data_IF_591329861182
#
_entry.id   IF_591329861182
#
_cell.length_a   1.000
_cell.length_b   1.000
_cell.length_c   1.000
_cell.angle_alpha   90.00
_cell.angle_beta   90.00
_cell.angle_gamma   90.00
#
_symmetry.space_group_name_H-M   'P 1'
#
loop_
_entity.id
_entity.type
_entity.pdbx_description
1 polymer ?
#
# COMPACT_ATOMS: atom_id res chain seq x y z
N UNK A 1 11.17 -7.44 34.66
CA UNK A 1 10.72 -7.73 34.57
C UNK A 1 9.79 -7.30 33.75
N UNK A 2 9.51 -7.67 33.89
CA UNK A 2 8.79 -7.85 33.19
C UNK A 2 8.32 -7.29 32.69
N UNK A 3 8.12 -7.50 32.36
CA UNK A 3 7.56 -7.22 31.36
C UNK A 3 6.55 -7.24 31.24
N UNK A 4 6.99 -7.02 31.18
CA UNK A 4 5.58 -6.19 30.83
C UNK A 4 4.85 -7.25 29.66
N UNK A 5 5.85 -6.56 28.45
CA UNK A 5 5.71 -7.82 27.37
C UNK A 5 6.06 -8.80 28.10
N UNK A 6 4.69 -10.43 27.39
CA UNK A 6 5.25 -11.44 27.64
C UNK A 6 5.94 -12.42 26.79
N UNK A 7 6.73 -11.65 25.67
CA UNK A 7 8.23 -12.28 25.73
C UNK A 7 7.21 -12.39 24.06
N UNK A 8 5.88 -12.47 23.24
CA UNK A 8 5.47 -12.80 21.83
C UNK A 8 5.77 -11.53 21.35
N UNK A 9 7.25 -11.47 19.93
CA UNK A 9 7.13 -11.24 18.90
C UNK A 9 6.47 -11.08 17.48
N UNK A 10 6.54 -10.36 17.01
CA UNK A 10 5.83 -10.10 15.73
C UNK A 10 5.68 -11.32 15.17
N UNK A 11 5.03 -12.04 14.72
CA UNK A 11 4.90 -13.13 14.11
C UNK A 11 4.44 -12.44 12.19
N UNK A 12 5.39 -12.32 11.84
CA UNK A 12 4.42 -11.97 10.30
C UNK A 12 4.12 -12.90 9.22
N UNK A 13 4.60 -14.15 9.38
CA UNK A 13 4.05 -15.10 9.18
C UNK A 13 2.77 -15.41 8.88
N UNK A 14 2.62 -15.34 10.10
CA UNK A 14 1.29 -15.50 10.61
C UNK A 14 0.19 -14.57 10.11
N UNK A 15 1.06 -13.29 10.52
CA UNK A 15 -0.43 -11.64 10.33
C UNK A 15 -0.38 -12.27 8.62
N UNK A 16 0.72 -12.52 7.79
CA UNK A 16 0.17 -12.40 6.17
C UNK A 16 -0.96 -13.44 5.97
N UNK A 17 -0.68 -14.27 6.43
CA UNK A 17 -1.69 -15.28 6.48
C UNK A 17 -2.98 -14.92 6.72
N UNK A 18 -3.39 -14.32 8.32
CA UNK A 18 -4.61 -13.50 8.17
C UNK A 18 -5.16 -13.17 7.30
N UNK A 19 -3.89 -11.72 6.66
CA UNK A 19 -4.44 -10.81 5.65
C UNK A 19 -5.20 -11.67 4.67
N UNK A 20 -4.41 -12.21 3.94
CA UNK A 20 -4.61 -13.07 3.23
C UNK A 20 -5.92 -13.49 3.48
N UNK A 21 -6.81 -14.15 3.67
CA UNK A 21 -7.63 -14.44 3.97
C UNK A 21 -8.94 -13.35 4.21
N UNK A 22 -8.46 -12.22 4.87
CA UNK A 22 -9.17 -11.39 4.63
C UNK A 22 -9.54 -10.64 3.31
N UNK A 23 -8.48 -10.79 2.90
CA UNK A 23 -8.19 -9.95 1.06
C UNK A 23 -8.58 -10.49 -0.13
N UNK A 24 -9.22 -12.33 0.47
CA UNK A 24 -9.39 -13.35 -0.50
C UNK A 24 -11.11 -12.87 -0.33
N UNK A 25 -11.31 -12.74 0.69
CA UNK A 25 -13.01 -12.06 0.87
C UNK A 25 -13.37 -10.87 0.51
N UNK A 26 -12.46 -10.01 0.02
CA UNK A 26 -12.76 -8.65 -0.62
C UNK A 26 -12.57 -7.50 0.58
N UNK A 27 -12.10 -7.68 2.08
CA UNK A 27 -11.56 -6.69 2.79
C UNK A 27 -10.46 -6.25 2.49
N UNK A 28 -10.83 -4.83 1.94
CA UNK A 28 -9.98 -3.75 1.46
C UNK A 28 -8.45 -3.37 2.30
N UNK A 29 -8.92 -3.60 3.87
CA UNK A 29 -8.06 -3.14 4.32
C UNK A 29 -6.82 -4.79 4.73
N UNK A 30 -7.66 -5.72 4.70
CA UNK A 30 -6.67 -7.07 4.20
C UNK A 30 -5.90 -6.98 3.21
N UNK A 31 -6.75 -6.20 2.00
CA UNK A 31 -5.88 -6.65 0.56
C UNK A 31 -5.02 -5.41 0.66
N UNK A 32 -4.99 -4.36 1.50
CA UNK A 32 -3.76 -3.01 1.55
C UNK A 32 -2.54 -3.58 2.50
N UNK A 33 -3.14 -4.27 3.59
CA UNK A 33 -2.05 -4.93 4.66
C UNK A 33 -1.02 -5.91 4.07
N UNK A 34 -2.22 -7.30 3.14
CA UNK A 34 -1.21 -8.39 2.76
C UNK A 34 -0.19 -7.68 1.32
N UNK A 35 -0.94 -6.75 0.83
CA UNK A 35 -0.11 -5.72 -0.14
C UNK A 35 1.34 -5.49 0.21
N UNK A 36 1.35 -4.60 1.67
CA UNK A 36 2.05 -3.84 2.22
C UNK A 36 3.61 -5.29 2.75
N UNK A 37 2.95 -6.01 3.45
CA UNK A 37 3.20 -7.48 3.18
C UNK A 37 4.74 -8.11 2.19
N UNK A 38 3.66 -7.80 0.97
CA UNK A 38 4.84 -8.20 -0.38
C UNK A 38 5.54 -7.05 -0.59
N UNK A 39 5.64 -5.68 -0.22
CA UNK A 39 5.99 -4.51 -1.01
C UNK A 39 7.24 -4.60 0.12
N UNK A 40 7.01 -5.18 1.72
CA UNK A 40 7.98 -5.10 2.11
C UNK A 40 8.69 -6.47 2.44
N UNK A 41 8.57 -7.56 2.07
CA UNK A 41 9.26 -8.53 2.48
C UNK A 41 8.73 -9.35 3.86
N UNK A 42 7.65 -8.91 4.13
CA UNK A 42 7.25 -9.08 5.89
C UNK A 42 6.37 -10.12 6.11
N UNK A 43 6.44 -11.53 6.15
CA UNK A 43 5.80 -12.85 6.42
C UNK A 43 5.63 -13.10 5.27
N UNK A 44 6.10 -12.87 3.94
CA UNK A 44 5.63 -13.73 2.98
C UNK A 44 7.69 -12.89 2.22
N UNK A 45 7.47 -13.55 0.75
CA UNK A 45 8.78 -13.45 -0.01
C UNK A 45 8.82 -11.62 -0.99
N UNK A 46 9.18 -11.07 -0.71
CA UNK A 46 9.18 -9.78 -1.07
C UNK A 46 8.92 -10.04 -2.76
N UNK A 47 7.50 -9.39 -3.27
CA UNK A 47 7.33 -9.41 -4.73
C UNK A 47 6.60 -7.67 -5.16
N UNK A 48 7.18 -7.18 -5.76
CA UNK A 48 6.61 -5.88 -5.97
C UNK A 48 5.16 -6.03 -6.64
N UNK A 49 5.43 -6.68 -7.77
CA UNK A 49 4.21 -7.14 -8.82
C UNK A 49 3.41 -7.07 -7.73
N UNK A 50 2.80 -8.16 -6.90
CA UNK A 50 2.44 -9.13 -5.74
C UNK A 50 1.28 -7.86 -5.25
N UNK A 51 2.34 -7.00 -4.67
CA UNK A 51 1.88 -6.03 -3.83
C UNK A 51 0.99 -5.04 -4.95
N UNK A 52 1.56 -4.43 -5.93
CA UNK A 52 0.43 -3.77 -6.68
C UNK A 52 -0.55 -4.52 -6.68
N UNK A 53 -0.95 -5.71 -7.44
CA UNK A 53 -2.14 -6.26 -7.70
C UNK A 53 -2.76 -6.34 -6.23
N UNK A 54 -2.46 -6.89 -5.09
CA UNK A 54 -3.17 -6.27 -3.62
C UNK A 54 -4.02 -4.76 -3.71
N UNK A 55 -2.61 -3.72 -3.50
CA UNK A 55 -3.06 -2.80 -3.08
C UNK A 55 -4.05 -1.88 -4.57
N UNK A 56 -4.29 -2.47 -6.14
CA UNK A 56 -5.07 -1.98 -6.91
C UNK A 56 -6.33 -2.31 -6.11
N UNK A 57 -6.73 -3.58 -5.43
CA UNK A 57 -7.97 -4.18 -5.10
C UNK A 57 -8.12 -3.60 -4.60
N UNK A 58 -7.09 -3.22 -3.56
CA UNK A 58 -8.16 -2.39 -2.45
C UNK A 58 -8.57 -0.56 -2.40
N UNK A 59 -7.42 -0.13 -3.72
CA UNK A 59 -7.51 1.08 -3.92
C UNK A 59 -9.09 1.39 -5.03
N UNK A 60 -9.56 0.11 -5.88
CA UNK A 60 -10.35 -0.11 -6.31
C UNK A 60 -11.81 0.23 -5.59
N UNK A 61 -11.80 -0.28 -4.31
CA UNK A 61 -12.61 0.02 -3.43
C UNK A 61 -12.72 1.35 -2.65
N UNK A 62 -11.70 2.27 -3.18
CA UNK A 62 -11.94 3.57 -2.53
C UNK A 62 -11.21 3.59 -1.33
N UNK A 63 -10.32 2.46 -1.16
CA UNK A 63 -9.59 2.34 0.55
C UNK A 63 -8.12 3.57 0.19
N UNK A 64 -8.34 4.58 0.71
CA UNK A 64 -7.23 5.75 0.57
C UNK A 64 -5.78 5.64 0.65
N UNK A 65 -5.86 5.02 1.59
CA UNK A 65 -3.86 4.00 2.03
C UNK A 65 -3.85 3.24 0.90
N UNK A 66 -4.64 2.69 0.29
CA UNK A 66 -4.08 1.37 -1.11
C UNK A 66 -4.11 2.73 -1.82
N UNK A 67 -4.68 3.84 -2.31
CA UNK A 67 -4.64 4.43 -3.94
C UNK A 67 -3.56 5.64 -3.28
N UNK A 68 -2.65 5.66 -1.99
CA UNK A 68 -1.74 6.47 -2.06
C UNK A 68 -0.30 5.27 -2.17
N UNK A 69 -0.73 4.07 -1.92
CA UNK A 69 0.82 3.06 -1.73
C UNK A 69 0.56 2.88 -3.15
N UNK A 70 -0.48 2.38 -4.04
CA UNK A 70 -0.45 2.22 -5.59
C UNK A 70 0.29 3.43 -6.48
N UNK A 71 0.04 4.98 -5.84
CA UNK A 71 0.18 5.90 -6.61
C UNK A 71 1.91 5.70 -6.15
N UNK A 72 2.28 5.68 -4.97
CA UNK A 72 3.75 5.65 -5.28
C UNK A 72 4.49 4.31 -5.64
N UNK A 73 3.85 3.06 -5.91
CA UNK A 73 4.69 2.51 -7.17
C UNK A 73 4.74 2.92 -8.28
N UNK A 74 3.57 3.46 -8.90
CA UNK A 74 3.63 3.67 -10.19
C UNK A 74 4.57 4.83 -10.38
N UNK A 75 4.45 5.91 -8.97
CA UNK A 75 5.79 7.05 -9.30
C UNK A 75 6.95 6.12 -9.36
N UNK A 76 7.53 5.25 -8.24
CA UNK A 76 8.74 4.89 -8.33
C UNK A 76 9.50 3.59 -8.94
N UNK A 77 8.00 3.34 -10.40
CA UNK A 77 8.02 2.18 -11.10
C UNK A 77 8.38 1.09 -10.40
N UNK A 78 7.90 0.37 -9.58
CA UNK A 78 8.08 -0.69 -8.54
C UNK A 78 6.89 -1.24 -8.36
N UNK A 79 7.24 -3.06 -8.89
CA UNK A 79 6.23 -3.80 -9.52
C UNK A 79 5.53 -3.44 -10.68
N UNK A 80 5.42 -2.40 -11.15
CA UNK A 80 5.03 -1.69 -12.77
C UNK A 80 5.70 -0.87 -13.25
N UNK A 81 5.29 -0.73 -14.34
CA UNK A 81 6.04 0.28 -14.94
C UNK A 81 5.79 1.80 -14.70
N UNK A 82 7.12 2.71 -14.37
CA UNK A 82 6.70 4.29 -14.20
C UNK A 82 6.04 4.78 -14.28
N UNK A 83 5.30 5.52 -14.19
CA UNK A 83 3.95 6.25 -15.10
C UNK A 83 3.94 7.31 -13.88
N UNK A 84 4.45 8.51 -14.23
CA UNK A 84 4.09 9.31 -13.57
C UNK A 84 2.47 10.35 -13.56
N UNK A 85 1.87 9.77 -14.58
CA UNK A 85 0.72 10.57 -14.68
C UNK A 85 -0.49 9.47 -13.82
N UNK A 86 -0.01 8.09 -14.41
CA UNK A 86 -1.49 7.40 -13.32
C UNK A 86 -0.70 7.80 -11.86
N UNK A 87 0.15 7.83 -11.26
CA UNK A 87 0.79 7.91 -10.11
C UNK A 87 -0.14 9.38 -9.21
N UNK A 88 -0.22 10.18 -10.25
CA UNK A 88 -0.68 11.53 -10.11
C UNK A 88 -2.17 11.05 -9.53
N UNK A 89 -3.00 10.27 -10.74
CA UNK A 89 -4.19 10.30 -10.89
C UNK A 89 -4.60 9.49 -9.12
N UNK A 90 -3.53 8.32 -8.97
CA UNK A 90 -3.74 7.95 -7.95
C UNK A 90 -3.60 8.65 -6.43
N UNK A 91 -2.61 9.34 -6.56
CA UNK A 91 -2.73 10.69 -5.62
C UNK A 91 -3.74 10.98 -5.16
N UNK A 92 -4.47 12.01 -6.63
CA UNK A 92 -5.82 12.47 -6.26
C UNK A 92 -6.56 12.32 -5.61
N UNK A 93 -7.08 10.90 -6.08
CA UNK A 93 -7.92 10.43 -5.47
C UNK A 93 -8.10 10.11 -3.93
N UNK A 94 -6.71 9.74 -3.22
CA UNK A 94 -6.44 9.58 -2.04
C UNK A 94 -6.44 10.92 -1.23
N UNK A 95 -5.79 12.04 -2.27
CA UNK A 95 -5.62 13.22 -1.72
C UNK A 95 -7.14 14.27 -1.15
N UNK A 96 -7.89 13.27 -2.37
CA UNK A 96 -9.35 14.11 -2.19
C UNK A 96 -10.09 13.54 -1.09
N UNK A 97 -9.59 12.12 -0.73
CA UNK A 97 -10.47 11.83 0.58
C UNK A 97 -10.11 12.76 2.12
N UNK A 98 -8.45 13.32 2.17
CA UNK A 98 -7.74 13.68 3.19
C UNK A 98 -6.84 13.29 3.35
N UNK A 99 -6.47 12.30 2.75
CA UNK A 99 -4.88 11.28 2.83
C UNK A 99 -3.66 12.64 3.03
N UNK A 100 -3.09 12.97 3.91
CA UNK A 100 -2.14 13.97 4.53
C UNK A 100 -1.21 13.88 3.62
N UNK A 101 -0.47 12.39 3.21
CA UNK A 101 0.11 11.59 2.27
C UNK A 101 0.37 11.89 1.15
N UNK A 102 -0.50 11.77 0.67
CA UNK A 102 -1.04 12.04 -0.76
C UNK A 102 -1.12 13.61 -1.40
N UNK A 103 -1.78 14.17 -0.77
CA UNK A 103 -1.40 15.64 -0.86
C UNK A 103 -0.17 16.25 -0.51
N UNK A 104 0.40 15.73 0.02
CA UNK A 104 2.20 16.38 0.26
C UNK A 104 2.32 15.79 -1.33
N UNK A 105 2.39 14.58 -1.60
CA UNK A 105 2.73 13.98 -3.08
C UNK A 105 2.76 14.59 -3.79
N UNK A 106 1.26 15.05 -4.01
CA UNK A 106 0.49 15.66 -5.17
C UNK A 106 1.29 16.49 -5.02
N UNK A 107 1.27 17.60 -3.76
CA UNK A 107 1.90 18.71 -3.88
C UNK A 107 3.59 19.17 -4.55
N UNK A 108 4.23 18.06 -4.21
CA UNK A 108 5.60 17.71 -4.60
C UNK A 108 5.54 17.39 -6.27
N UNK A 109 4.18 16.20 -6.77
CA UNK A 109 4.36 16.40 -8.54
C UNK A 109 4.41 17.63 -9.11
N UNK A 110 3.31 18.43 -8.64
CA UNK A 110 3.36 19.82 -9.49
C UNK A 110 4.54 20.58 -9.23
N UNK A 111 5.03 20.32 -7.96
CA UNK A 111 6.21 21.28 -8.13
C UNK A 111 7.86 21.04 -8.47
N UNK A 112 7.33 19.72 -8.98
CA UNK A 112 8.71 19.34 -9.73
C UNK A 112 8.09 18.96 -11.02
N UNK A 113 6.82 19.28 -11.97
CA UNK A 113 6.72 19.16 -13.14
C UNK A 113 6.12 18.02 -13.32
N UNK A 114 5.72 17.12 -13.16
CA UNK A 114 5.49 15.86 -12.85
C UNK A 114 3.90 15.36 -12.90
N UNK A 115 3.32 16.01 -13.40
CA UNK A 115 1.84 16.16 -14.08
C UNK A 115 1.50 16.37 -15.54
#
# INVERSE_FOLDING_TARGET
MLFLWDGTEANFEEAAQWYEKAAKQGNAVGQNELGACYSSGLGVEEDAAKAVEWFQKAANQGYAVSQYNLGKHYYDGEGVERDYQTAVQWYEKAANQGDADAQRELGNCYYDGKV
#
